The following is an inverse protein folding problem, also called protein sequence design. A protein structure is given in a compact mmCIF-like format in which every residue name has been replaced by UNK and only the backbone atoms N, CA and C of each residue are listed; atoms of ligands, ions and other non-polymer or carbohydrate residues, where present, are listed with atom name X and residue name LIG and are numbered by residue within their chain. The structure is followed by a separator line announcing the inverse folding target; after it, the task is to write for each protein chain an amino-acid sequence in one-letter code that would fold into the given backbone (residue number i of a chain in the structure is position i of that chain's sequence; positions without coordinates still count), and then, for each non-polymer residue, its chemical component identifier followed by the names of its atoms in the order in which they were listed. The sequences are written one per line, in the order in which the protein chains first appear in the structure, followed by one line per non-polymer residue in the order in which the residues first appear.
data_IF_102061136141
#
_entry.id   IF_102061136141
#
_cell.length_a   1.000
_cell.length_b   1.000
_cell.length_c   1.000
_cell.angle_alpha   90.00
_cell.angle_beta   90.00
_cell.angle_gamma   90.00
#
_symmetry.space_group_name_H-M   'P 1'
#
loop_
_entity.id
_entity.type
_entity.pdbx_description
1 polymer ?
#
# COMPACT_ATOMS: atom_id res chain seq x y z
N UNK A 1 33.83 10.30 18.69
CA UNK A 1 34.12 9.89 17.39
C UNK A 1 32.34 9.01 17.33
N UNK A 2 31.59 9.33 16.60
CA UNK A 2 30.43 8.63 16.45
C UNK A 2 30.83 7.90 14.93
N UNK A 3 30.76 6.88 14.54
CA UNK A 3 30.56 5.92 13.70
C UNK A 3 29.51 6.50 12.85
N UNK A 4 29.36 7.50 11.40
CA UNK A 4 28.65 7.14 10.61
C UNK A 4 27.94 6.00 10.51
N UNK A 5 26.49 5.57 11.08
CA UNK A 5 25.98 4.15 10.67
C UNK A 5 25.51 4.40 9.30
N UNK A 6 26.37 4.03 8.24
CA UNK A 6 25.56 4.36 6.36
C UNK A 6 23.91 3.85 6.52
N UNK A 7 23.23 5.11 6.35
CA UNK A 7 21.71 4.36 6.05
C UNK A 7 21.87 3.45 5.38
N UNK A 8 20.82 2.44 5.18
CA UNK A 8 20.88 0.99 4.91
C UNK A 8 20.62 1.39 3.21
N UNK A 9 21.06 1.04 2.12
CA UNK A 9 20.58 1.25 0.52
C UNK A 9 19.38 0.83 0.71
N UNK A 10 17.99 1.53 0.67
CA UNK A 10 16.88 1.15 0.17
C UNK A 10 16.87 -0.01 -0.62
N UNK A 11 15.99 -1.36 -0.93
CA UNK A 11 16.46 -2.09 -1.90
C UNK A 11 15.83 -1.26 -2.91
N UNK A 12 16.26 -1.90 -4.38
CA UNK A 12 15.43 -1.35 -5.94
C UNK A 12 14.15 -2.18 -5.91
N UNK A 13 13.22 -1.22 -5.67
CA UNK A 13 12.04 -1.67 -5.64
C UNK A 13 11.07 -1.50 -7.28
N UNK A 14 11.56 -0.86 -8.18
CA UNK A 14 11.38 -0.62 -9.51
C UNK A 14 10.93 -1.75 -10.07
N UNK A 15 11.90 -2.97 -9.65
CA UNK A 15 11.08 -4.51 -10.58
C UNK A 15 9.60 -4.67 -10.20
N UNK A 16 8.75 -4.10 -9.41
CA UNK A 16 7.43 -4.35 -9.00
C UNK A 16 6.79 -2.93 -8.82
N UNK A 17 6.98 -1.73 -9.05
CA UNK A 17 6.69 -0.66 -8.96
C UNK A 17 5.27 -0.31 -8.95
N UNK A 18 5.07 -1.63 -10.68
CA UNK A 18 3.59 -1.54 -11.09
C UNK A 18 2.68 -1.90 -10.28
N UNK A 19 2.85 -2.97 -9.50
CA UNK A 19 1.79 -3.65 -8.46
C UNK A 19 1.17 -2.37 -7.49
N UNK A 20 2.08 -1.65 -7.34
CA UNK A 20 1.62 -0.73 -6.67
C UNK A 20 0.34 0.19 -7.33
N UNK A 21 0.49 0.53 -8.39
CA UNK A 21 -0.08 0.98 -9.55
C UNK A 21 -1.67 -0.03 -9.71
N UNK A 22 -1.49 -0.81 -9.92
CA UNK A 22 -2.40 -2.06 -10.12
C UNK A 22 -3.30 -2.38 -8.80
N UNK A 23 -2.73 -2.34 -7.59
CA UNK A 23 -3.87 -1.98 -6.46
C UNK A 23 -4.31 -0.90 -6.61
N UNK A 24 -4.05 0.07 -6.86
CA UNK A 24 -4.56 1.37 -6.89
C UNK A 24 -5.51 1.49 -7.93
N UNK A 25 -5.43 0.64 -9.40
CA UNK A 25 -6.20 0.30 -10.15
C UNK A 25 -7.79 -0.37 -9.87
N UNK A 26 -7.45 -1.67 -8.99
CA UNK A 26 -8.13 -2.57 -8.84
C UNK A 26 -9.10 -1.97 -7.30
N UNK A 27 -8.51 -0.88 -6.82
CA UNK A 27 -9.04 -0.32 -5.39
C UNK A 27 -8.94 -1.26 -4.63
N UNK A 28 -7.82 -0.64 -3.31
CA UNK A 28 -6.76 -0.99 -2.60
C UNK A 28 -7.63 -1.74 -1.18
N UNK A 29 -8.49 -1.37 -1.35
CA UNK A 29 -9.59 -2.29 -0.36
C UNK A 29 -11.47 -2.78 -0.64
N UNK A 30 -11.86 -3.25 0.02
CA UNK A 30 -13.24 -2.83 -0.07
C UNK A 30 -14.71 -2.61 1.17
N UNK A 31 -15.58 -2.63 0.71
CA UNK A 31 -16.57 -2.44 1.87
C UNK A 31 -17.41 -3.42 1.89
N UNK A 32 -17.50 -3.99 3.39
CA UNK A 32 -18.99 -5.31 3.59
C UNK A 32 -19.64 -5.05 4.97
N UNK A 33 -20.61 -5.48 4.61
CA UNK A 33 -21.42 -5.24 6.15
C UNK A 33 -20.74 -5.21 7.46
N UNK A 34 -19.55 -5.60 7.53
CA UNK A 34 -18.84 -5.89 8.71
C UNK A 34 -17.87 -4.66 9.05
N UNK A 35 -17.33 -3.66 7.48
CA UNK A 35 -16.55 -2.85 7.55
C UNK A 35 -15.44 -2.77 6.40
N UNK A 36 -14.57 -2.56 6.33
CA UNK A 36 -13.66 -2.40 5.43
C UNK A 36 -12.97 -3.47 5.63
N UNK A 37 -12.40 -4.11 4.84
CA UNK A 37 -11.37 -5.50 4.30
C UNK A 37 -10.29 -5.12 3.29
N UNK A 38 -9.09 -6.02 3.26
CA UNK A 38 -8.54 -5.75 2.06
C UNK A 38 -9.25 -7.45 0.65
N UNK A 39 -8.89 -7.14 -0.19
CA UNK A 39 -9.25 -7.71 -1.98
C UNK A 39 -9.10 -9.17 -1.40
N UNK A 40 -10.04 -9.86 -1.74
CA UNK A 40 -10.05 -11.16 -1.62
C UNK A 40 -9.11 -11.52 -3.04
N UNK A 41 -8.51 -12.92 -3.07
CA UNK A 41 -8.13 -13.56 -4.35
C UNK A 41 -9.05 -13.91 -5.28
N UNK A 42 -10.34 -14.14 -5.15
CA UNK A 42 -11.45 -14.26 -6.12
C UNK A 42 -11.59 -12.53 -6.47
N UNK A 43 -11.71 -11.67 -5.96
CA UNK A 43 -11.70 -10.66 -6.60
C UNK A 43 -10.75 -9.92 -7.75
N UNK A 44 -9.44 -10.02 -7.23
CA UNK A 44 -8.31 -10.08 -7.94
C UNK A 44 -8.38 -10.89 -8.98
N UNK A 45 -8.80 -12.10 -9.06
CA UNK A 45 -8.47 -12.51 -10.66
C UNK A 45 -9.89 -12.53 -10.82
N UNK A 46 -11.06 -11.79 -10.84
CA UNK A 46 -12.08 -11.44 -11.24
C UNK A 46 -11.88 -10.16 -12.28
N UNK A 47 -10.79 -9.15 -11.36
CA UNK A 47 -10.37 -7.95 -11.86
C UNK A 47 -9.28 -8.14 -13.17
N UNK A 48 -8.78 -9.12 -13.00
CA UNK A 48 -7.33 -9.48 -14.09
C UNK A 48 -8.26 -9.97 -14.81
N UNK A 49 -8.97 -10.96 -15.33
CA UNK A 49 -10.11 -11.43 -15.97
C UNK A 49 -10.52 -10.57 -17.19
N UNK A 50 -11.13 -9.47 -16.21
CA UNK A 50 -11.69 -8.06 -16.38
C UNK A 50 -10.97 -7.27 -17.68
N UNK A 51 -9.51 -7.43 -17.59
CA UNK A 51 -8.53 -6.29 -18.10
C UNK A 51 -7.52 -7.30 -19.07
N UNK A 52 -7.68 -8.59 -19.02
CA UNK A 52 -6.49 -9.68 -19.50
C UNK A 52 -5.14 -9.52 -19.24
N UNK A 53 -4.96 -8.79 -17.81
CA UNK A 53 -4.08 -9.29 -17.00
C UNK A 53 -3.81 -10.84 -16.08
N UNK A 54 -2.49 -11.58 -16.50
CA UNK A 54 -2.02 -12.75 -15.68
C UNK A 54 -1.07 -12.27 -14.45
N UNK A 55 -1.16 -12.91 -13.54
CA UNK A 55 -0.56 -12.42 -12.46
C UNK A 55 1.00 -13.57 -12.93
N UNK A 56 2.09 -12.48 -12.77
CA UNK A 56 3.44 -13.56 -12.17
C UNK A 56 3.70 -14.15 -11.00
N UNK A 57 4.07 -15.40 -10.68
CA UNK A 57 4.93 -16.03 -9.20
C UNK A 57 4.03 -15.00 -7.82
N UNK A 58 4.68 -14.34 -7.46
CA UNK A 58 4.16 -13.38 -6.23
C UNK A 58 3.00 -12.49 -6.28
N UNK A 59 2.71 -11.67 -7.64
CA UNK A 59 2.01 -10.80 -7.86
C UNK A 59 0.69 -10.80 -6.85
N UNK A 60 -0.19 -11.75 -7.24
CA UNK A 60 -1.50 -11.60 -6.63
C UNK A 60 -1.33 -11.83 -5.05
N UNK A 61 -0.38 -12.58 -4.34
CA UNK A 61 -0.27 -12.98 -2.93
C UNK A 61 0.45 -11.50 -2.98
N UNK A 62 1.72 -10.76 -3.49
CA UNK A 62 1.50 -9.45 -2.76
C UNK A 62 0.79 -8.19 -2.90
N UNK A 63 -0.50 -8.18 -3.90
CA UNK A 63 -1.11 -7.43 -3.78
C UNK A 63 -2.44 -7.70 -3.03
N UNK A 64 -3.02 -8.49 -2.47
CA UNK A 64 -3.82 -9.62 -0.80
C UNK A 64 -3.24 -8.56 0.06
N UNK A 65 -1.77 -9.15 0.54
CA UNK A 65 -1.17 -8.41 1.27
C UNK A 65 -1.37 -6.79 1.95
N UNK A 66 -0.64 -6.83 0.61
CA UNK A 66 -0.33 -5.16 0.58
C UNK A 66 -2.03 -4.59 1.23
N UNK A 67 -2.91 -4.94 0.01
CA UNK A 67 -4.15 -4.60 0.84
C UNK A 67 -4.88 -4.54 1.97
N UNK A 68 -4.62 -6.03 2.63
CA UNK A 68 -4.53 -6.12 3.89
C UNK A 68 -4.54 -4.80 4.67
N UNK A 69 -3.07 -4.47 4.48
CA UNK A 69 -2.10 -3.09 5.14
C UNK A 69 -2.19 -2.09 5.04
N UNK A 70 -3.28 -1.76 3.87
CA UNK A 70 -3.86 -0.55 3.09
C UNK A 70 -5.51 -0.94 4.11
N UNK A 71 -6.11 -1.69 4.25
CA UNK A 71 -7.05 -1.38 4.81
C UNK A 71 -7.05 -1.08 6.35
N UNK A 72 -5.88 -1.93 7.03
CA UNK A 72 -5.40 -1.88 8.65
C UNK A 72 -5.28 -0.37 8.42
N UNK A 73 -4.21 0.28 8.07
CA UNK A 73 -3.92 1.07 8.01
C UNK A 73 -5.05 2.46 7.57
N UNK A 74 -5.96 2.27 6.89
CA UNK A 74 -6.90 3.15 7.01
C UNK A 74 -7.76 3.38 8.09
N UNK A 75 -8.36 2.21 8.66
CA UNK A 75 -8.93 2.24 10.17
C UNK A 75 -8.01 2.33 11.22
N UNK A 76 -6.82 2.34 11.25
CA UNK A 76 -6.16 3.13 12.03
C UNK A 76 -5.67 4.64 11.67
N UNK A 77 -6.06 5.02 10.62
CA UNK A 77 -5.76 6.91 10.34
C UNK A 77 -7.05 7.60 10.78
N UNK A 78 -8.50 6.62 10.70
CA UNK A 78 -9.71 7.33 11.30
C UNK A 78 -9.83 7.30 12.48
N UNK A 79 -8.52 7.08 13.22
CA UNK A 79 -9.21 7.06 14.55
C UNK A 79 -8.72 8.52 15.17
N UNK A 80 -9.48 9.38 15.60
CA UNK A 80 -9.34 10.79 16.08
C UNK A 80 -8.45 11.48 17.00
N UNK A 81 -6.93 10.18 17.60
CA UNK A 81 -6.39 9.88 18.46
C UNK A 81 -4.72 9.89 17.18
N UNK A 82 -5.49 9.57 16.30
CA UNK A 82 -3.79 9.49 15.05
C UNK A 82 -2.95 10.39 15.32
N UNK A 83 -1.90 10.65 14.98
CA UNK A 83 -1.08 11.89 14.79
C UNK A 83 -1.53 12.28 13.43
N UNK A 84 -0.83 13.47 12.76
CA UNK A 84 -0.61 13.57 11.25
C UNK A 84 0.40 13.47 10.61
N UNK A 85 0.82 12.46 10.32
CA UNK A 85 2.27 12.07 9.31
C UNK A 85 3.11 12.77 8.86
N UNK A 86 3.01 14.03 8.65
CA UNK A 86 3.45 14.96 7.97
C UNK A 86 3.51 16.12 8.89
N UNK A 87 4.29 16.93 9.82
CA UNK A 87 4.63 17.86 9.90
C UNK A 87 4.76 19.53 9.14
N UNK A 88 3.93 20.27 9.21
CA UNK A 88 4.42 21.95 8.02
C UNK A 88 5.48 22.21 8.86
N UNK A 89 6.77 22.60 8.14
CA UNK A 89 7.97 22.89 8.68
C UNK A 89 7.82 24.18 7.45
N UNK A 90 7.17 25.53 8.34
CA UNK A 90 7.35 26.89 7.90
C UNK A 90 8.81 27.26 7.97
N UNK A 91 9.58 27.35 6.43
CA UNK A 91 10.68 28.16 6.12
C UNK A 91 10.45 29.71 6.78
N UNK A 92 10.96 30.17 7.54
CA UNK A 92 11.16 31.30 7.66
C UNK A 92 12.36 32.26 7.20
N UNK A 93 11.94 32.48 5.73
CA UNK A 93 12.89 33.39 4.90
C UNK A 93 13.55 34.30 5.78
N UNK A 94 14.68 35.04 5.89
CA UNK A 94 15.38 36.03 7.00
C UNK A 94 16.05 36.83 5.89
#
# INVERSE_FOLDING_TARGET
MIKNKEDPEFPDLSYRAFLSVDLLSVGPTMSTGMGIVGLSHSELSSWAANIGHEFEGTEAEWLVKMSDAYAAELVRSDDMDTPAPFVTIEVLES
#
